data_IF_124893573087
#
_entry.id   IF_124893573087
#
_cell.length_a   1.000
_cell.length_b   1.000
_cell.length_c   1.000
_cell.angle_alpha   90.00
_cell.angle_beta   90.00
_cell.angle_gamma   90.00
#
_symmetry.space_group_name_H-M   'P 1'
#
loop_
_entity.id
_entity.type
_entity.pdbx_description
1 polymer ?
#
# COMPACT_ATOMS: atom_id res chain seq x y z
N UNK A 1 -2.83 -9.47 15.37
CA UNK A 1 -4.05 -9.14 14.94
C UNK A 1 -4.42 -9.86 13.71
N UNK A 2 -4.99 -11.52 13.88
CA UNK A 2 -5.29 -11.76 13.00
C UNK A 2 -6.84 -11.88 12.03
N UNK A 3 -7.59 -11.72 11.06
CA UNK A 3 -8.87 -12.28 10.99
C UNK A 3 -9.24 -13.65 11.33
N UNK A 4 -10.05 -14.15 12.14
CA UNK A 4 -10.92 -15.39 12.34
C UNK A 4 -11.34 -15.84 11.98
N UNK A 5 -12.55 -14.86 11.03
CA UNK A 5 -13.99 -15.21 10.13
C UNK A 5 -13.91 -13.65 9.49
N UNK A 6 -14.81 -14.29 8.34
CA UNK A 6 -14.94 -13.47 7.57
C UNK A 6 -16.71 -13.64 6.46
N UNK A 7 -17.22 -12.52 7.36
CA UNK A 7 -18.98 -12.86 6.60
C UNK A 7 -19.15 -12.00 5.30
N UNK A 8 -19.66 -12.35 4.41
CA UNK A 8 -19.86 -11.42 3.17
C UNK A 8 -21.45 -11.39 2.70
N UNK A 9 -22.10 -10.22 2.29
CA UNK A 9 -23.21 -10.48 1.67
C UNK A 9 -23.10 -9.48 0.44
N UNK A 10 -23.54 -10.11 -0.75
CA UNK A 10 -23.66 -9.23 -2.05
C UNK A 10 -22.30 -8.75 -2.62
N UNK A 11 -21.11 -9.09 -2.50
CA UNK A 11 -19.97 -8.51 -2.33
C UNK A 11 -19.63 -9.33 -4.07
N UNK A 12 -19.39 -8.08 -4.86
CA UNK A 12 -18.81 -8.95 -6.31
C UNK A 12 -19.27 -9.47 -6.64
N UNK A 13 -19.11 -10.56 -7.61
CA UNK A 13 -19.46 -12.26 -8.19
C UNK A 13 -19.93 -13.63 -7.03
N UNK A 14 -18.94 -12.97 -5.51
CA UNK A 14 -19.22 -14.07 -4.35
C UNK A 14 -20.94 -14.44 -3.81
N UNK A 15 -21.15 -15.64 -3.21
CA UNK A 15 -22.13 -15.92 -2.62
C UNK A 15 -22.06 -15.37 -1.14
N UNK A 16 -23.00 -14.57 -0.40
CA UNK A 16 -23.20 -15.01 0.29
C UNK A 16 -22.60 -15.87 1.62
N UNK A 17 -21.96 -15.42 1.98
CA UNK A 17 -20.69 -16.65 3.02
C UNK A 17 -20.57 -16.07 3.96
N UNK A 18 -20.12 -17.23 4.82
CA UNK A 18 -19.55 -17.18 5.90
C UNK A 18 -17.80 -17.90 6.35
N UNK A 19 -16.56 -16.86 5.85
CA UNK A 19 -15.40 -18.31 5.92
C UNK A 19 -14.72 -18.04 7.43
N UNK A 20 -14.31 -18.95 7.79
CA UNK A 20 -13.38 -19.04 8.66
C UNK A 20 -11.66 -19.43 8.40
N UNK A 21 -10.81 -18.50 9.06
CA UNK A 21 -9.33 -18.55 8.76
C UNK A 21 -8.44 -18.97 9.65
N UNK A 22 -7.37 -19.27 9.08
CA UNK A 22 -5.78 -19.51 10.01
C UNK A 22 -5.58 -17.97 10.50
N UNK A 23 -5.07 -18.50 11.37
CA UNK A 23 -4.26 -17.34 11.78
C UNK A 23 -2.33 -17.29 10.94
N UNK A 24 -2.02 -18.42 10.40
CA UNK A 24 -0.98 -18.22 9.44
C UNK A 24 -1.32 -18.18 8.17
N UNK A 25 -1.14 -19.28 7.46
CA UNK A 25 -1.29 -19.05 5.59
C UNK A 25 -2.57 -19.68 5.35
N UNK A 26 -3.75 -19.11 4.05
CA UNK A 26 -4.81 -19.47 4.18
C UNK A 26 -4.75 -19.36 2.42
N UNK A 27 -4.87 -20.48 2.01
CA UNK A 27 -5.11 -21.00 0.28
C UNK A 27 -6.22 -21.14 -0.19
N UNK A 28 -6.38 -20.07 -1.23
CA UNK A 28 -7.73 -19.76 -1.53
C UNK A 28 -7.72 -20.53 -2.74
N UNK A 29 -8.26 -21.79 -3.32
CA UNK A 29 -8.12 -22.42 -4.87
C UNK A 29 -9.79 -22.14 -5.10
N UNK A 30 -9.43 -22.53 -7.26
CA UNK A 30 -10.61 -22.57 -7.54
C UNK A 30 -10.88 -22.18 -8.37
N UNK A 31 -11.68 -22.69 -9.91
CA UNK A 31 -11.67 -21.31 -11.38
C UNK A 31 -11.27 -20.70 -11.26
N UNK A 32 -10.55 -20.61 -12.62
CA UNK A 32 -11.25 -18.93 -13.02
C UNK A 32 -12.44 -18.12 -12.86
N UNK A 33 -12.53 -17.03 -12.84
CA UNK A 33 -13.97 -16.42 -12.43
C UNK A 33 -14.85 -17.02 -10.96
N UNK A 34 -13.98 -17.84 -10.18
CA UNK A 34 -14.71 -18.41 -8.83
C UNK A 34 -15.03 -16.98 -7.85
N UNK A 35 -13.96 -16.35 -7.95
CA UNK A 35 -13.96 -14.89 -6.93
C UNK A 35 -13.06 -14.98 -5.92
N UNK A 36 -11.78 -15.92 -6.24
CA UNK A 36 -10.47 -15.75 -5.51
C UNK A 36 -9.74 -14.09 -5.29
N UNK A 37 -9.26 -13.39 -6.15
CA UNK A 37 -9.41 -11.98 -6.40
C UNK A 37 -10.49 -11.06 -5.18
N UNK A 38 -11.70 -11.86 -5.40
CA UNK A 38 -12.81 -10.86 -5.44
C UNK A 38 -13.02 -11.16 -3.87
N UNK A 39 -12.73 -12.46 -2.66
CA UNK A 39 -12.21 -12.62 -1.93
C UNK A 39 -11.18 -11.94 -1.16
N UNK A 40 -10.26 -12.07 -1.84
CA UNK A 40 -9.20 -10.89 -1.56
C UNK A 40 -9.16 -9.24 -1.19
N UNK A 41 -9.66 -9.05 -2.55
CA UNK A 41 -10.70 -7.72 -2.29
C UNK A 41 -11.42 -7.68 -1.28
N UNK A 42 -12.23 -8.26 -0.77
CA UNK A 42 -12.96 -8.01 0.56
C UNK A 42 -12.08 -7.81 1.55
N UNK A 43 -11.56 -8.45 2.13
CA UNK A 43 -10.44 -8.52 2.93
C UNK A 43 -9.98 -7.29 2.98
N UNK A 44 -9.13 -7.00 2.15
CA UNK A 44 -8.36 -5.40 1.74
C UNK A 44 -9.25 -4.57 1.85
N UNK A 45 -10.85 -4.49 1.78
CA UNK A 45 -11.83 -3.44 1.79
C UNK A 45 -11.88 -3.52 2.88
N UNK A 46 -12.78 -4.28 4.02
CA UNK A 46 -12.81 -4.30 5.11
C UNK A 46 -11.52 -4.13 6.27
N UNK A 47 -10.41 -4.22 5.89
CA UNK A 47 -9.18 -3.33 6.73
C UNK A 47 -9.24 -1.69 5.84
N UNK A 48 -9.16 -1.58 5.04
CA UNK A 48 -8.79 -0.27 4.12
C UNK A 48 -9.67 0.60 4.14
N UNK A 49 -11.33 0.31 4.20
CA UNK A 49 -12.07 1.23 3.35
C UNK A 49 -12.16 1.63 1.85
N UNK A 50 -11.09 1.07 0.97
CA UNK A 50 -11.04 1.13 -0.34
C UNK A 50 -10.82 -0.02 -1.13
N UNK A 51 -10.93 0.11 -2.27
CA UNK A 51 -10.22 -1.34 -3.35
C UNK A 51 -9.42 -1.20 -3.54
N UNK A 52 -8.23 -1.98 -4.00
CA UNK A 52 -7.19 -2.35 -4.63
C UNK A 52 -7.29 -1.93 -6.44
N UNK A 53 -8.72 -2.63 -6.70
CA UNK A 53 -8.97 -2.78 -7.82
C UNK A 53 -9.76 -1.27 -8.39
N UNK A 54 -10.35 -0.87 -7.69
CA UNK A 54 -11.12 0.58 -8.15
C UNK A 54 -11.33 1.61 -7.11
N UNK A 55 -11.27 2.37 -7.69
CA UNK A 55 -11.55 3.77 -6.60
C UNK A 55 -13.21 3.96 -6.34
N UNK A 56 -14.11 2.98 -6.72
CA UNK A 56 -15.29 3.60 -6.28
C UNK A 56 -16.20 2.27 -5.97
N UNK A 57 -16.14 2.05 -4.76
CA UNK A 57 -16.81 0.80 -3.78
C UNK A 57 -17.60 0.40 -4.42
N UNK A 58 -18.66 1.33 -5.10
CA UNK A 58 -19.88 1.19 -5.42
C UNK A 58 -19.64 -0.20 -6.75
N UNK A 59 -18.42 -0.12 -7.43
CA UNK A 59 -18.37 -1.20 -8.36
C UNK A 59 -18.20 -2.55 -7.58
N UNK A 60 -18.02 -2.70 -6.30
CA UNK A 60 -17.93 -3.82 -5.26
C UNK A 60 -19.08 -4.40 -5.39
N UNK A 61 -20.53 -3.81 -5.34
CA UNK A 61 -21.73 -4.46 -4.95
C UNK A 61 -21.90 -5.32 -6.48
N UNK A 62 -22.89 -6.27 -5.69
CA UNK A 62 -23.14 -7.11 -6.98
C UNK A 62 -23.87 -6.90 -7.99
N UNK A 63 -24.17 -7.25 -8.82
CA UNK A 63 -24.78 -6.61 -9.94
C UNK A 63 -26.16 -6.56 -9.75
N UNK A 64 -27.09 -7.19 -9.26
CA UNK A 64 -28.46 -7.29 -9.13
C UNK A 64 -28.71 -6.82 -7.67
N UNK A 65 -27.54 -6.06 -7.04
CA UNK A 65 -28.20 -5.22 -5.91
C UNK A 65 -27.72 -4.32 -5.11
N UNK A 66 -28.52 -3.38 -4.51
CA UNK A 66 -28.30 -2.30 -3.91
C UNK A 66 -26.70 -1.91 -2.54
N UNK A 67 -26.12 -2.57 -2.69
CA UNK A 67 -25.36 -2.49 -1.76
C UNK A 67 -24.66 -3.92 -1.20
N UNK A 68 -23.86 -3.98 -0.48
CA UNK A 68 -22.80 -4.99 0.32
C UNK A 68 -22.39 -4.27 1.48
N UNK A 69 -22.52 -6.11 2.36
CA UNK A 69 -22.24 -5.83 3.47
C UNK A 69 -21.02 -6.57 3.59
N UNK A 70 -19.94 -6.37 4.19
CA UNK A 70 -18.55 -7.35 4.98
C UNK A 70 -18.71 -7.02 6.41
N UNK A 71 -18.35 -8.14 7.06
CA UNK A 71 -18.34 -8.27 8.67
C UNK A 71 -17.00 -9.57 8.74
N UNK A 72 -15.85 -8.82 9.55
CA UNK A 72 -14.70 -9.57 10.14
C UNK A 72 -14.90 -9.68 11.49
N UNK A 73 -14.48 -10.50 12.44
CA UNK A 73 -13.97 -10.84 13.20
C UNK A 73 -12.50 -11.58 13.11
N UNK A 74 -11.78 -10.10 14.45
CA UNK A 74 -10.48 -10.19 14.64
C UNK A 74 -10.00 -10.95 15.99
N UNK A 75 -8.84 -11.02 16.37
CA UNK A 75 -8.37 -11.58 17.65
C UNK A 75 -9.13 -10.65 18.35
N UNK A 76 -8.94 -9.52 18.95
CA UNK A 76 -9.07 -8.64 19.84
C UNK A 76 -10.28 -7.71 19.38
N UNK A 77 -11.04 -7.44 18.06
CA UNK A 77 -12.03 -6.27 17.66
C UNK A 77 -12.71 -7.07 16.47
N UNK A 78 -14.09 -6.51 16.35
CA UNK A 78 -14.97 -6.76 15.32
C UNK A 78 -14.81 -5.28 13.89
N UNK A 79 -14.81 -5.67 13.14
CA UNK A 79 -15.25 -4.79 12.21
C UNK A 79 -16.01 -5.00 10.73
N UNK A 80 -16.94 -4.01 10.82
CA UNK A 80 -17.96 -4.72 9.54
C UNK A 80 -18.03 -3.11 9.09
N UNK A 81 -18.03 -3.08 7.40
CA UNK A 81 -18.33 -2.05 6.35
C UNK A 81 -19.41 -2.32 5.72
N UNK A 82 -20.22 -1.60 5.16
CA UNK A 82 -21.40 -1.43 4.65
C UNK A 82 -21.51 -0.27 3.42
N UNK A 83 -21.68 -0.76 2.19
CA UNK A 83 -21.78 0.33 1.11
C UNK A 83 -23.20 -0.16 0.06
N UNK A 84 -23.81 1.55 0.29
CA UNK A 84 -24.92 1.14 -0.48
C UNK A 84 -24.81 2.39 -1.74
N UNK A 85 -25.47 2.56 -2.69
CA UNK A 85 -25.14 3.56 -3.40
C UNK A 85 -25.07 5.01 -3.18
N UNK A 86 -25.45 5.58 -1.94
CA UNK A 86 -25.30 6.44 -1.45
C UNK A 86 -24.72 6.58 0.03
N UNK A 87 -24.33 5.75 0.61
CA UNK A 87 -23.36 5.88 2.23
C UNK A 87 -22.48 4.47 2.04
N UNK A 88 -21.46 5.11 3.04
CA UNK A 88 -20.47 3.76 3.23
C UNK A 88 -20.12 4.16 4.87
N UNK A 89 -20.74 2.89 5.34
CA UNK A 89 -20.69 2.79 7.18
C UNK A 89 -19.44 1.99 7.59
N UNK A 90 -19.08 2.07 8.57
CA UNK A 90 -17.88 1.48 8.83
C UNK A 90 -17.80 1.56 10.45
N UNK A 91 -18.19 0.34 10.86
CA UNK A 91 -18.54 -0.01 12.61
C UNK A 91 -16.79 -0.76 12.73
N UNK A 92 -16.20 -0.50 13.75
CA UNK A 92 -15.51 -1.41 15.16
C UNK A 92 -16.09 -1.54 16.30
N UNK A 93 -16.43 -2.95 16.65
CA UNK A 93 -16.88 -2.95 18.47
C UNK A 93 -18.03 -2.41 18.68
N UNK A 94 -19.22 -2.19 17.83
CA UNK A 94 -19.82 -1.62 17.17
C UNK A 94 -20.19 -0.50 17.27
N UNK A 95 -19.16 0.30 17.53
CA UNK A 95 -18.98 1.88 17.42
C UNK A 95 -19.03 2.15 16.00
N UNK A 96 -19.82 3.54 15.61
CA UNK A 96 -19.45 4.21 14.32
C UNK A 96 -18.12 5.10 14.08
N UNK A 97 -17.23 4.09 12.97
CA UNK A 97 -15.69 5.33 12.87
C UNK A 97 -16.05 5.90 11.59
N UNK A 98 -15.72 7.44 11.83
CA UNK A 98 -15.81 8.39 10.94
C UNK A 98 -14.81 8.72 10.07
N UNK A 99 -13.10 8.32 10.69
CA UNK A 99 -12.08 8.35 10.26
C UNK A 99 -11.65 7.20 9.86
N UNK A 100 -11.54 6.71 8.22
CA UNK A 100 -10.76 5.36 7.96
C UNK A 100 -9.54 5.24 8.32
N UNK A 101 -8.72 6.58 8.52
CA UNK A 101 -7.51 6.50 9.46
C UNK A 101 -7.54 5.50 10.89
N UNK A 102 -8.12 5.48 11.05
CA UNK A 102 -8.60 4.77 12.35
C UNK A 102 -8.60 3.18 12.01
N UNK A 103 -9.00 2.83 11.41
CA UNK A 103 -9.35 1.57 10.50
C UNK A 103 -8.06 0.97 10.10
N UNK A 104 -7.33 1.85 9.52
CA UNK A 104 -5.98 1.53 8.68
C UNK A 104 -4.74 1.24 9.63
N UNK A 105 -4.88 1.71 11.04
CA UNK A 105 -4.05 1.75 11.86
C UNK A 105 -4.67 0.57 12.80
N UNK A 106 -5.97 0.09 12.45
CA UNK A 106 -5.86 -1.18 13.61
C UNK A 106 -5.40 -2.49 12.74
N UNK A 107 -5.38 -2.47 11.38
CA UNK A 107 -5.57 -3.61 10.75
C UNK A 107 -3.94 -3.45 9.76
N UNK A 108 -3.15 -3.52 9.80
CA UNK A 108 -2.01 -3.33 8.92
C UNK A 108 -1.98 -5.00 7.42
N UNK A 109 -2.77 -4.05 6.60
CA UNK A 109 -2.38 -5.23 5.36
C UNK A 109 -1.72 -4.32 4.34
N UNK A 110 -1.42 -5.59 3.79
CA UNK A 110 -0.79 -5.36 2.03
C UNK A 110 -0.60 -6.44 0.93
N UNK A 111 -1.10 -5.68 -0.22
CA UNK A 111 -1.26 -6.84 -1.28
C UNK A 111 0.06 -6.83 -2.22
N UNK A 112 0.22 -7.94 -2.46
CA UNK A 112 1.27 -8.54 -3.78
C UNK A 112 0.42 -9.15 -5.00
N UNK A 113 0.60 -8.18 -5.78
CA UNK A 113 -0.48 -8.68 -7.11
C UNK A 113 0.11 -8.29 -8.35
N UNK A 114 -0.26 -8.39 -9.70
CA UNK A 114 0.74 -7.84 -10.79
C UNK A 114 0.96 -6.43 -10.78
N UNK A 115 -0.01 -5.60 -9.89
CA UNK A 115 0.49 -3.98 -9.82
C UNK A 115 1.88 -3.87 -9.16
N UNK A 116 2.28 -4.55 -8.28
CA UNK A 116 3.37 -4.63 -7.01
C UNK A 116 5.20 -5.03 -8.20
N UNK A 117 4.64 -5.59 -9.29
CA UNK A 117 5.70 -5.85 -9.74
C UNK A 117 6.10 -4.35 -10.87
N UNK A 118 5.44 -3.21 -10.65
CA UNK A 118 5.33 -1.82 -11.75
C UNK A 118 6.03 -0.88 -10.91
N UNK A 119 6.96 -1.42 -9.67
CA UNK A 119 7.25 -0.29 -8.19
C UNK A 119 8.58 0.09 -8.94
N UNK A 120 9.09 -0.40 -10.39
CA UNK A 120 10.42 0.43 -10.86
C UNK A 120 10.33 0.87 -11.78
N UNK A 121 9.25 0.45 -12.47
CA UNK A 121 9.00 1.08 -14.17
C UNK A 121 8.05 2.13 -13.93
N UNK A 122 6.98 1.69 -13.05
CA UNK A 122 5.79 2.45 -12.74
C UNK A 122 6.33 3.87 -12.88
N UNK A 123 4.86 5.24 -12.36
CA UNK A 123 5.29 5.98 -11.90
C UNK A 123 5.50 6.41 -10.84
N UNK A 124 6.26 7.69 -9.98
CA UNK A 124 7.08 8.20 -8.97
C UNK A 124 5.38 8.33 -7.53
N UNK A 125 4.29 8.11 -8.64
CA UNK A 125 3.10 8.08 -7.59
C UNK A 125 3.20 6.68 -6.99
N UNK A 126 3.88 5.21 -7.80
CA UNK A 126 3.61 4.02 -7.22
C UNK A 126 5.01 4.30 -5.93
N UNK A 127 5.44 4.64 -6.50
CA UNK A 127 7.38 4.65 -5.62
C UNK A 127 6.63 5.43 -4.02
N UNK A 128 5.87 6.55 -4.72
CA UNK A 128 5.21 7.48 -2.87
C UNK A 128 4.58 6.14 -2.29
N UNK A 129 3.52 5.61 -2.94
CA UNK A 129 2.43 5.15 -2.10
C UNK A 129 3.01 3.71 -1.71
N UNK A 130 4.46 3.11 -1.97
CA UNK A 130 5.17 2.01 -0.99
C UNK A 130 5.71 2.57 0.17
N UNK A 131 6.08 3.94 -0.01
CA UNK A 131 7.01 4.51 0.97
C UNK A 131 5.78 5.40 2.03
N UNK A 132 4.88 5.61 1.68
CA UNK A 132 3.75 6.18 2.69
C UNK A 132 3.03 4.82 3.36
N UNK A 133 2.75 3.51 2.55
CA UNK A 133 2.60 2.76 3.31
C UNK A 133 3.37 2.56 4.58
N UNK A 134 4.71 1.73 4.03
CA UNK A 134 5.57 1.73 5.29
C UNK A 134 5.72 2.78 6.16
N UNK A 135 5.94 4.38 5.71
CA UNK A 135 5.72 5.12 7.43
C UNK A 135 4.55 5.01 8.03
N UNK A 136 3.26 4.74 7.30
CA UNK A 136 2.08 4.91 8.31
C UNK A 136 2.45 3.86 9.59
N UNK A 137 2.66 2.99 9.03
CA UNK A 137 3.18 1.87 9.85
C UNK A 137 4.58 1.81 10.83
N UNK A 138 5.37 2.34 10.45
CA UNK A 138 6.43 2.46 11.49
C UNK A 138 6.72 3.61 12.13
N UNK A 139 6.42 4.82 11.58
CA UNK A 139 6.62 6.28 11.71
C UNK A 139 5.44 6.94 12.69
N UNK A 140 5.84 6.94 14.24
CA UNK A 140 4.53 7.63 14.68
C UNK A 140 5.17 9.38 14.37
N UNK A 141 3.66 9.43 14.39
CA UNK A 141 3.88 11.05 14.04
C UNK A 141 3.51 11.30 12.21
N UNK A 142 4.14 10.29 11.10
CA UNK A 142 3.67 10.18 9.96
C UNK A 142 2.58 10.89 9.58
N UNK A 143 1.38 10.08 10.38
CA UNK A 143 0.34 10.28 10.19
C UNK A 143 -0.54 11.58 9.57
N UNK A 144 -0.04 12.26 11.26
CA UNK A 144 -0.46 13.83 11.51
C UNK A 144 0.17 14.81 10.64
N UNK A 145 1.61 14.85 9.78
CA UNK A 145 2.33 15.02 9.40
C UNK A 145 1.97 15.24 7.51
N UNK A 146 1.56 13.66 7.53
CA UNK A 146 0.75 14.02 6.23
C UNK A 146 -0.60 14.51 6.06
N UNK A 147 -1.60 14.14 7.04
CA UNK A 147 -2.72 15.00 7.06
C UNK A 147 -2.40 16.60 7.05
N UNK A 148 -1.85 16.95 7.68
CA UNK A 148 -1.48 19.04 7.70
C UNK A 148 -1.11 18.97 6.51
N UNK A 149 -0.19 18.26 5.91
CA UNK A 149 0.26 18.55 4.23
C UNK A 149 -0.72 18.31 3.56
N UNK A 150 -1.56 17.38 3.81
CA UNK A 150 -2.60 17.57 2.43
C UNK A 150 -3.47 18.19 2.58
N UNK A 151 -4.02 18.69 3.66
CA UNK A 151 -4.75 19.74 4.12
C UNK A 151 -4.37 21.32 3.39
N UNK A 152 -3.16 21.50 4.11
CA UNK A 152 -2.42 22.35 3.34
C UNK A 152 -2.45 22.71 1.71
N UNK A 153 -1.72 21.56 1.02
CA UNK A 153 -1.89 21.31 -0.36
C UNK A 153 -3.11 21.83 -0.95
N UNK A 154 -4.25 20.88 -0.57
CA UNK A 154 -5.72 21.14 -1.13
C UNK A 154 -6.13 22.39 -1.34
N UNK A 155 -6.16 22.69 -0.18
CA UNK A 155 -6.47 24.68 0.39
C UNK A 155 -5.68 25.73 -1.04
N UNK A 156 -4.16 25.70 -1.05
CA UNK A 156 -3.51 26.13 -1.88
C UNK A 156 -3.62 25.46 -3.24
N UNK A 157 -4.09 24.61 -3.74
CA UNK A 157 -4.31 24.46 -4.96
C UNK A 157 -5.71 24.57 -5.17
N UNK A 158 -6.21 24.82 -4.22
CA UNK A 158 -8.24 25.25 -4.45
C UNK A 158 -7.32 27.14 -4.71
N UNK A 159 -7.03 27.95 -4.46
CA UNK A 159 -6.78 29.17 -3.97
C UNK A 159 -6.15 29.34 -5.81
N UNK A 160 -5.10 28.36 -5.72
CA UNK A 160 -4.51 28.42 -7.63
C UNK A 160 -5.24 28.51 -8.58
N UNK A 161 -6.33 27.06 -8.46
CA UNK A 161 -7.76 26.88 -9.43
C UNK A 161 -8.39 28.16 -9.60
N UNK A 162 -9.05 28.70 -8.26
CA UNK A 162 -9.93 29.80 -8.66
C UNK A 162 -9.52 31.19 -8.77
N UNK A 163 -8.18 31.41 -8.29
CA UNK A 163 -7.62 32.69 -8.69
C UNK A 163 -7.88 33.48 -8.20
N UNK A 164 -8.61 33.44 -7.00
CA UNK A 164 -9.30 34.66 -6.19
C UNK A 164 -8.29 33.76 -4.95
N UNK A 165 -8.18 35.28 -4.20
CA UNK A 165 -7.67 35.76 -2.78
C UNK A 165 -5.64 35.02 -2.90
N UNK A 166 -5.43 35.47 -3.67
CA UNK A 166 -3.93 34.98 -4.01
C UNK A 166 -3.37 35.61 -2.91
N UNK A 167 -3.50 36.30 -2.08
CA UNK A 167 -3.15 36.97 -0.86
C UNK A 167 -2.98 35.84 -0.06
N UNK A 168 -3.97 34.99 0.14
CA UNK A 168 -3.83 33.90 0.89
C UNK A 168 -2.74 32.99 0.73
N UNK A 169 -2.02 32.65 -0.29
CA UNK A 169 -1.24 31.80 -0.56
C UNK A 169 -0.07 31.68 0.09
N UNK A 170 0.69 33.22 0.59
CA UNK A 170 1.45 33.05 1.91
C UNK A 170 1.37 32.35 2.75
N UNK A 171 0.23 32.29 3.19
CA UNK A 171 -0.43 31.85 4.42
C UNK A 171 -0.65 30.08 4.23
N UNK A 172 -0.69 29.85 3.16
CA UNK A 172 -0.92 28.61 2.55
C UNK A 172 0.43 27.35 2.94
N UNK A 173 1.44 28.66 1.78
CA UNK A 173 2.82 28.33 1.71
C UNK A 173 3.30 27.73 3.08
N UNK A 174 3.56 29.03 4.36
CA UNK A 174 3.63 28.56 5.57
C UNK A 174 3.34 27.10 5.84
N UNK A 175 2.51 26.81 5.78
CA UNK A 175 1.34 26.13 6.68
C UNK A 175 1.58 24.58 6.07
N UNK A 176 2.55 24.81 4.59
CA UNK A 176 2.92 23.26 3.43
C UNK A 176 4.34 23.17 3.86
N UNK A 177 5.29 23.85 4.17
CA UNK A 177 6.97 24.06 4.37
C UNK A 177 7.08 23.04 5.65
N UNK A 178 5.94 23.50 6.77
CA UNK A 178 6.84 22.85 8.01
C UNK A 178 6.31 21.55 7.99
N UNK A 179 5.35 21.09 7.30
CA UNK A 179 4.82 19.68 7.56
C UNK A 179 5.76 18.49 6.17
N UNK A 180 5.95 19.56 5.02
CA UNK A 180 6.90 18.62 4.33
C UNK A 180 8.24 18.82 4.60
N UNK A 181 9.03 19.58 4.94
CA UNK A 181 10.24 19.03 5.81
C UNK A 181 10.32 17.41 6.78
N UNK A 182 9.15 17.91 7.84
CA UNK A 182 9.35 16.66 8.40
C UNK A 182 9.30 15.44 7.83
N UNK A 183 8.20 15.35 6.89
CA UNK A 183 7.90 14.17 6.01
C UNK A 183 9.35 13.74 5.28
N UNK A 184 9.53 15.05 4.48
CA UNK A 184 11.01 14.53 3.78
C UNK A 184 12.21 14.06 4.78
N UNK A 185 12.19 14.21 6.02
CA UNK A 185 13.46 13.64 7.25
C UNK A 185 12.89 12.36 7.53
N UNK A 186 11.81 11.94 7.77
CA UNK A 186 11.46 10.78 7.91
C UNK A 186 11.47 9.63 6.72
N UNK A 187 10.86 10.22 5.58
CA UNK A 187 11.03 9.00 4.32
C UNK A 187 12.72 9.58 3.82
N UNK A 188 13.72 10.22 4.08
CA UNK A 188 15.47 10.37 3.71
C UNK A 188 15.44 9.15 4.69
N UNK A 189 15.59 8.83 6.02
CA UNK A 189 15.56 8.32 6.79
C UNK A 189 15.08 6.82 6.97
N UNK A 190 14.12 6.41 6.87
CA UNK A 190 13.31 5.49 6.02
C UNK A 190 14.19 4.80 4.99
N UNK A 191 14.28 5.59 3.69
CA UNK A 191 14.92 4.95 3.12
C UNK A 191 15.95 4.56 3.20
N UNK A 192 16.82 5.02 4.16
CA UNK A 192 18.58 4.80 4.41
C UNK A 192 18.32 3.32 5.04
N UNK A 193 17.63 3.13 6.18
CA UNK A 193 17.02 2.26 6.74
C UNK A 193 16.87 0.66 6.08
N UNK A 194 16.11 1.27 4.74
CA UNK A 194 15.22 -0.06 3.82
C UNK A 194 16.21 -0.22 3.30
N UNK A 195 17.92 0.36 2.62
CA UNK A 195 18.99 0.00 1.74
C UNK A 195 19.41 -1.00 2.34
N UNK A 196 20.13 -1.27 3.80
CA UNK A 196 20.53 -1.93 4.82
C UNK A 196 19.98 -3.68 4.94
N UNK A 197 18.94 -3.56 4.30
CA UNK A 197 17.83 -4.72 4.52
C UNK A 197 17.46 -5.11 3.04
N UNK A 198 17.27 -4.36 2.45
CA UNK A 198 17.18 -4.96 0.75
C UNK A 198 19.28 -5.36 0.50
N UNK A 199 19.53 -4.98 0.75
CA UNK A 199 21.03 -5.47 0.53
C UNK A 199 21.04 -6.82 0.59
N UNK A 200 20.33 -7.52 1.76
CA UNK A 200 20.37 -8.50 2.59
C UNK A 200 19.56 -9.34 1.80
N UNK A 201 18.44 -9.25 1.29
CA UNK A 201 17.58 -9.35 0.86
C UNK A 201 17.86 -10.15 -0.59
N UNK A 202 18.27 -9.07 -1.37
CA UNK A 202 18.88 -8.90 -2.75
C UNK A 202 20.02 -10.05 -2.66
N UNK A 203 20.58 -10.48 -1.82
CA UNK A 203 21.88 -11.36 -1.79
C UNK A 203 21.11 -12.70 -2.01
N UNK A 204 19.87 -13.46 -1.40
CA UNK A 204 19.06 -14.24 -1.30
C UNK A 204 18.46 -14.26 -2.69
N UNK A 205 17.78 -13.40 -3.25
CA UNK A 205 17.24 -13.32 -4.02
C UNK A 205 17.30 -13.29 -5.57
N UNK A 206 18.41 -12.32 -5.87
CA UNK A 206 19.00 -11.88 -6.80
C UNK A 206 20.77 -11.81 -6.42
N UNK A 207 21.60 -12.62 -7.05
CA UNK A 207 23.31 -12.60 -6.48
C UNK A 207 23.57 -11.72 -7.73
N UNK A 208 25.00 -10.75 -7.12
CA UNK A 208 25.01 -10.27 -7.98
C UNK A 208 24.59 -8.62 -8.86
N UNK A 209 23.61 -8.35 -8.18
CA UNK A 209 23.21 -7.05 -8.63
C UNK A 209 23.51 -6.08 -7.76
N UNK A 210 24.05 -4.99 -7.99
CA UNK A 210 24.01 -4.13 -6.56
C UNK A 210 22.94 -2.94 -6.95
N UNK A 211 22.29 -2.63 -5.84
CA UNK A 211 21.05 -1.68 -5.56
C UNK A 211 21.61 -0.44 -4.88
N UNK A 212 21.21 0.49 -4.88
CA UNK A 212 21.27 2.22 -4.45
C UNK A 212 19.70 2.07 -4.37
N UNK A 213 19.63 3.10 -3.27
CA UNK A 213 17.97 3.75 -2.76
C UNK A 213 18.42 4.96 -3.15
N UNK A 214 17.78 5.89 -3.96
CA UNK A 214 18.16 7.19 -4.19
C UNK A 214 16.52 7.90 -3.72
N UNK A 215 16.75 8.64 -2.71
CA UNK A 215 15.83 9.66 -1.96
C UNK A 215 15.77 10.45 -3.10
N UNK A 216 15.04 10.82 -3.51
CA UNK A 216 15.01 12.33 -4.39
C UNK A 216 13.73 13.70 -3.40
N UNK A 217 14.14 14.70 -2.96
CA UNK A 217 12.99 15.48 -2.68
C UNK A 217 12.11 16.12 -4.35
N UNK A 218 11.52 17.04 -3.70
CA UNK A 218 10.56 17.11 -4.65
C UNK A 218 10.68 18.37 -5.25
N UNK A 219 11.81 19.24 -4.63
CA UNK A 219 12.53 20.64 -5.29
C UNK A 219 13.82 20.39 -5.16
N UNK A 220 14.57 21.39 -6.01
CA UNK A 220 15.65 21.27 -6.38
C UNK A 220 16.50 20.98 -5.17
N UNK A 221 17.76 20.34 -5.24
CA UNK A 221 18.72 20.18 -4.52
C UNK A 221 19.60 21.01 -3.43
N UNK A 222 19.40 22.25 -4.59
CA UNK A 222 20.31 23.70 -3.74
C UNK A 222 19.75 24.79 -3.53
N UNK A 223 18.69 24.26 -3.07
CA UNK A 223 17.14 25.74 -2.76
C UNK A 223 16.28 24.52 -1.82
N UNK A 224 15.99 25.86 -0.94
CA UNK A 224 15.01 25.51 0.61
C UNK A 224 13.83 25.02 -0.51
N UNK A 225 12.82 24.63 0.42
CA UNK A 225 12.13 24.36 0.14
C UNK A 225 10.79 25.89 -0.32
N UNK A 226 11.16 26.90 0.85
CA UNK A 226 10.66 28.36 1.29
C UNK A 226 11.02 28.83 -0.77
N UNK A 227 12.14 29.18 -1.00
CA UNK A 227 12.36 29.33 -2.22
C UNK A 227 12.15 28.58 -3.14
N UNK A 228 11.89 27.19 -3.75
CA UNK A 228 11.40 26.71 -3.98
C UNK A 228 10.19 27.13 -4.89
N UNK A 229 8.90 26.90 -3.62
CA UNK A 229 7.91 27.24 -3.32
C UNK A 229 7.57 29.17 -3.88
N UNK A 230 8.70 29.94 -3.41
CA UNK A 230 8.60 31.18 -3.89
C UNK A 230 8.64 31.53 -5.51
N UNK A 231 9.93 30.36 -5.66
CA UNK A 231 9.89 30.63 -7.26
C UNK A 231 9.21 30.12 -8.33
N UNK A 232 8.82 29.42 -7.53
CA UNK A 232 7.70 28.68 -8.79
C UNK A 232 6.18 29.04 -8.52
N UNK A 233 5.82 30.11 -8.12
CA UNK A 233 4.76 31.21 -7.92
C UNK A 233 3.87 31.24 -9.33
N UNK A 234 4.59 31.58 -9.89
CA UNK A 234 4.07 32.39 -11.46
C UNK A 234 3.30 30.95 -11.92
N UNK A 235 4.20 29.80 -12.14
CA UNK A 235 4.05 28.51 -12.37
C UNK A 235 2.67 27.65 -11.79
N UNK A 236 3.15 28.00 -11.05
CA UNK A 236 2.13 27.55 -10.08
C UNK A 236 0.12 27.93 -10.47
N UNK A 237 0.29 29.63 -10.38
CA UNK A 237 -0.65 30.38 -10.72
C UNK A 237 -1.25 29.65 -12.15
N UNK A 238 -0.31 29.83 -12.91
CA UNK A 238 -0.81 29.16 -14.18
C UNK A 238 -1.03 28.02 -14.58
N UNK A 239 -0.54 27.20 -13.78
CA UNK A 239 -0.69 25.22 -13.98
C UNK A 239 -2.27 25.09 -13.12
N UNK A 240 -2.28 26.24 -12.02
CA UNK A 240 -3.33 25.87 -11.08
C UNK A 240 -3.27 24.82 -10.20
N UNK A 241 -1.61 24.34 -9.84
CA UNK A 241 -1.10 23.34 -9.11
C UNK A 241 -0.02 23.73 -8.23
N UNK A 242 0.32 23.12 -7.34
CA UNK A 242 2.11 23.01 -6.37
C UNK A 242 3.03 22.14 -7.06
N UNK A 243 3.90 23.11 -7.91
CA UNK A 243 5.17 22.13 -8.51
C UNK A 243 6.32 22.17 -7.51
N UNK A 244 5.79 22.39 -6.56
CA UNK A 244 7.38 22.07 -5.39
C UNK A 244 7.20 21.72 -4.06
N UNK A 245 7.26 20.49 -3.39
CA UNK A 245 7.06 19.92 -2.26
C UNK A 245 7.17 18.69 -2.23
N UNK A 246 6.93 18.00 -1.13
CA UNK A 246 6.80 16.58 -0.90
C UNK A 246 6.17 15.22 -1.64
N UNK A 247 5.06 15.91 -2.49
CA UNK A 247 4.39 15.41 -3.34
C UNK A 247 4.82 15.08 -4.54
N UNK A 248 6.04 15.58 -5.07
CA UNK A 248 6.88 15.79 -5.98
C UNK A 248 7.98 14.90 -6.22
N UNK A 249 8.24 14.74 -4.71
CA UNK A 249 9.26 13.65 -4.68
C UNK A 249 9.52 12.02 -5.28
N UNK A 250 10.24 11.38 -5.18
CA UNK A 250 10.45 10.30 -5.21
C UNK A 250 11.30 9.25 -5.09
N UNK A 251 11.18 7.86 -4.85
CA UNK A 251 12.48 6.48 -4.25
C UNK A 251 12.98 6.41 -6.09
N UNK A 252 13.97 6.10 -6.05
CA UNK A 252 15.03 5.51 -7.37
C UNK A 252 15.89 4.46 -6.94
N UNK A 253 15.64 3.63 -7.70
CA UNK A 253 16.32 2.48 -7.85
C UNK A 253 17.33 2.41 -8.72
N UNK A 254 18.80 2.22 -8.33
CA UNK A 254 19.94 2.97 -8.75
C UNK A 254 20.77 1.53 -9.09
N UNK A 255 21.06 0.65 -10.12
CA UNK A 255 21.96 0.21 -9.90
C UNK A 255 23.28 0.60 -11.39
N UNK A 256 24.66 0.34 -10.81
CA UNK A 256 25.51 0.75 -11.59
C UNK A 256 25.54 1.95 -12.45
N UNK A 257 24.97 3.17 -11.74
CA UNK A 257 24.76 4.36 -12.07
C UNK A 257 23.76 4.53 -12.62
N UNK A 258 22.79 3.63 -13.02
CA UNK A 258 21.61 4.04 -14.31
C UNK A 258 20.10 3.60 -13.27
N UNK A 259 19.14 3.97 -13.59
CA UNK A 259 17.92 3.28 -13.29
C UNK A 259 18.13 1.76 -13.48
N UNK A 260 17.46 0.87 -12.28
CA UNK A 260 17.56 -0.24 -12.32
C UNK A 260 16.28 -0.85 -13.42
N UNK A 261 15.27 -0.16 -13.71
CA UNK A 261 14.49 -0.71 -14.91
C UNK A 261 15.05 -0.58 -16.04
N UNK A 262 16.04 0.11 -16.63
CA UNK A 262 16.79 0.09 -17.79
C UNK A 262 17.92 -0.77 -18.30
N UNK A 263 18.13 -1.64 -16.67
CA UNK A 263 19.33 -2.51 -16.96
C UNK A 263 19.35 -3.79 -16.88
N UNK A 264 17.75 -4.17 -15.64
CA UNK A 264 17.48 -5.48 -15.10
C UNK A 264 16.44 -5.86 -16.44
N UNK A 265 16.75 -7.06 -16.77
CA UNK A 265 15.48 -8.35 -17.51
C UNK A 265 14.07 -8.00 -16.09
N UNK A 266 13.11 -8.08 -17.33
CA UNK A 266 11.62 -8.79 -16.85
C UNK A 266 11.60 -9.13 -15.76
N UNK A 267 12.59 -10.63 -15.19
CA UNK A 267 12.44 -11.62 -14.64
C UNK A 267 13.21 -10.99 -13.52
N UNK A 268 14.19 -10.26 -13.69
CA UNK A 268 15.28 -9.77 -12.27
C UNK A 268 14.05 -8.45 -11.78
N UNK A 269 14.04 -7.24 -12.80
CA UNK A 269 12.76 -6.26 -12.19
C UNK A 269 11.66 -6.96 -11.38
N UNK A 270 11.25 -7.77 -11.72
CA UNK A 270 10.16 -8.31 -10.28
C UNK A 270 10.00 -9.47 -9.36
N UNK A 271 12.04 -9.98 -9.53
CA UNK A 271 12.74 -10.72 -7.94
C UNK A 271 12.98 -9.28 -7.11
N UNK A 272 13.28 -8.02 -7.93
CA UNK A 272 13.77 -6.89 -7.22
C UNK A 272 12.55 -6.15 -6.40
N UNK A 273 11.36 -6.45 -7.35
CA UNK A 273 10.48 -5.58 -6.29
C UNK A 273 9.72 -6.28 -5.47
N UNK A 274 9.68 -7.82 -5.77
CA UNK A 274 9.45 -8.36 -4.47
C UNK A 274 10.31 -8.45 -3.21
N UNK A 275 11.50 -8.50 -3.39
CA UNK A 275 12.76 -8.28 -2.23
C UNK A 275 12.72 -6.75 -1.75
N UNK A 276 12.03 -5.82 -2.49
CA UNK A 276 11.95 -4.88 -1.82
C UNK A 276 10.33 -4.66 -1.02
N UNK A 277 9.33 -5.38 -1.18
CA UNK A 277 8.17 -5.62 -0.89
C UNK A 277 8.33 -6.77 0.66
N UNK A 278 9.33 -7.28 0.53
CA UNK A 278 9.78 -8.36 1.80
C UNK A 278 10.48 -7.59 2.22
N UNK A 279 11.35 -6.85 2.09
CA UNK A 279 12.33 -5.61 3.07
C UNK A 279 11.40 -4.92 4.19
N UNK A 280 10.36 -4.28 2.98
CA UNK A 280 9.36 -3.49 4.03
C UNK A 280 8.76 -4.07 4.81
N UNK A 281 8.28 -5.43 4.47
CA UNK A 281 7.49 -6.39 5.54
C UNK A 281 8.26 -6.82 6.60
N UNK A 282 9.41 -6.80 6.28
CA UNK A 282 10.07 -7.11 7.50
C UNK A 282 10.54 -6.40 8.54
N UNK A 283 10.51 -4.77 7.87
CA UNK A 283 10.72 -3.72 8.85
C UNK A 283 9.23 -3.32 9.45
N UNK A 284 8.12 -3.15 8.47
CA UNK A 284 6.79 -3.08 9.03
C UNK A 284 6.65 -4.17 10.48
N UNK A 285 6.93 -5.32 10.38
CA UNK A 285 6.58 -6.51 11.19
C UNK A 285 7.37 -6.44 12.61
N UNK A 286 8.94 -6.06 12.68
CA UNK A 286 9.93 -5.77 13.46
C UNK A 286 9.06 -3.91 14.43
N UNK A 287 8.49 -3.41 13.62
CA UNK A 287 8.03 -2.25 14.10
C UNK A 287 7.08 -1.90 14.77
N UNK A 288 5.86 -3.30 14.71
CA UNK A 288 4.62 -3.35 15.58
C UNK A 288 4.41 -5.05 16.33
N UNK A 289 3.51 -3.85 17.52
CA UNK A 289 2.63 -5.27 18.06
C UNK A 289 1.90 -6.35 17.29
N UNK A 290 1.51 -5.47 16.25
CA UNK A 290 0.08 -6.14 15.39
C UNK A 290 0.86 -6.98 14.21
N UNK A 291 0.06 -8.22 14.26
CA UNK A 291 0.46 -9.18 12.66
C UNK A 291 -0.08 -8.46 11.66
N UNK A 292 0.84 -8.55 10.48
CA UNK A 292 0.36 -8.00 9.69
C UNK A 292 -0.25 -8.94 8.77
N UNK A 293 -1.75 -8.45 7.89
CA UNK A 293 -2.78 -9.14 6.69
C UNK A 293 -1.43 -9.10 5.42
N UNK A 294 -0.80 -10.17 4.85
CA UNK A 294 -0.65 -9.97 3.73
C UNK A 294 -1.46 -10.58 2.74
N UNK A 295 -2.21 -10.35 1.53
CA UNK A 295 -2.44 -10.61 0.26
C UNK A 295 -1.54 -10.99 -0.50
N UNK A 296 -1.60 -11.97 -1.53
CA UNK A 296 -1.13 -12.38 -2.53
C UNK A 296 -1.91 -12.92 -3.25
N UNK A 297 -2.61 -12.50 -4.60
CA UNK A 297 -3.02 -12.62 -5.71
C UNK A 297 -2.37 -12.94 -6.87
N UNK A 298 -2.30 -14.38 -7.40
CA UNK A 298 -1.43 -14.65 -8.83
C UNK A 298 -0.23 -15.14 -8.83
N UNK A 299 0.44 -15.22 -7.63
CA UNK A 299 2.15 -15.60 -7.86
C UNK A 299 2.85 -16.11 -8.82
N UNK A 300 2.06 -17.50 -9.27
CA UNK A 300 2.34 -17.97 -10.18
C UNK A 300 2.52 -17.66 -11.39
N UNK A 301 1.78 -16.63 -11.70
CA UNK A 301 1.50 -16.34 -12.86
C UNK A 301 3.21 -15.14 -13.10
N UNK A 302 3.17 -14.61 -12.00
CA UNK A 302 4.29 -13.55 -12.06
C UNK A 302 6.02 -14.33 -11.47
N UNK A 303 6.01 -15.32 -11.04
CA UNK A 303 7.48 -15.73 -10.68
C UNK A 303 7.56 -17.36 -11.28
N UNK A 304 8.72 -17.72 -11.71
CA UNK A 304 9.34 -18.87 -11.82
C UNK A 304 9.12 -20.00 -10.46
N UNK A 305 9.49 -21.43 -10.81
CA UNK A 305 8.93 -21.88 -9.53
C UNK A 305 10.44 -21.36 -8.08
N UNK A 306 11.37 -21.18 -8.65
CA UNK A 306 12.38 -21.39 -7.82
C UNK A 306 11.92 -20.24 -6.95
N UNK A 307 11.88 -18.74 -7.48
CA UNK A 307 11.67 -18.05 -6.92
C UNK A 307 10.55 -17.81 -5.96
N UNK A 308 9.57 -18.73 -6.23
CA UNK A 308 8.39 -18.50 -5.63
C UNK A 308 8.64 -19.09 -4.60
N UNK A 309 9.21 -20.65 -4.42
CA UNK A 309 9.93 -21.02 -2.96
C UNK A 309 10.46 -20.72 -2.24
N UNK A 310 11.73 -19.54 -2.81
CA UNK A 310 12.48 -18.43 -1.93
C UNK A 310 11.52 -17.86 -1.08
N UNK A 311 10.46 -16.90 -1.99
CA UNK A 311 9.64 -16.03 -1.55
C UNK A 311 8.84 -16.92 -0.02
N UNK A 312 8.17 -18.45 -0.61
CA UNK A 312 7.85 -18.73 0.46
C UNK A 312 8.70 -19.10 1.62
N UNK A 313 9.53 -19.32 1.37
CA UNK A 313 10.71 -19.72 2.57
C UNK A 313 10.94 -18.63 3.39
N UNK A 314 11.02 -17.10 2.84
CA UNK A 314 11.35 -16.47 3.73
C UNK A 314 9.94 -16.00 4.36
N UNK A 315 8.06 -15.88 3.51
CA UNK A 315 7.43 -15.64 3.90
C UNK A 315 6.76 -16.19 5.42
N UNK A 316 7.59 -17.59 5.32
CA UNK A 316 7.42 -18.69 6.69
C UNK A 316 7.84 -18.37 8.18
N UNK A 317 9.23 -17.50 7.53
CA UNK A 317 9.68 -17.07 8.94
C UNK A 317 8.91 -15.60 9.24
N UNK A 318 8.29 -14.77 9.15
CA UNK A 318 7.54 -13.92 9.32
C UNK A 318 6.03 -14.02 9.92
N UNK A 319 6.04 -13.53 11.35
CA UNK A 319 4.65 -13.29 12.07
C UNK A 319 3.92 -13.06 11.20
N UNK A 320 3.46 -13.43 9.99
CA UNK A 320 2.15 -12.57 9.36
C UNK A 320 1.14 -13.50 9.25
N UNK A 321 -0.54 -12.83 9.06
CA UNK A 321 -1.24 -13.97 8.65
C UNK A 321 -1.87 -13.62 7.09
N UNK A 322 -1.43 -14.66 5.95
CA UNK A 322 -1.46 -14.56 5.09
C UNK A 322 -2.71 -15.16 3.90
N UNK A 323 -2.87 -14.59 2.60
CA UNK A 323 -4.24 -15.15 1.96
C UNK A 323 -3.51 -15.00 0.54
N UNK A 324 -3.61 -16.72 0.22
CA UNK A 324 -2.56 -16.58 -1.11
C UNK A 324 -3.88 -17.76 -2.46
N UNK A 325 -3.75 -16.67 -2.98
CA UNK A 325 -4.98 -17.16 -4.03
C UNK A 325 -3.91 -17.96 -5.22
N UNK A 326 -4.51 -18.89 -5.34
CA UNK A 326 -3.84 -19.93 -5.89
C UNK A 326 -4.73 -20.53 -7.36
N UNK A 327 -4.18 -20.44 -8.59
CA UNK A 327 -5.23 -21.58 -9.70
C UNK A 327 -5.12 -23.12 -9.34
N UNK A 328 -3.52 -23.56 -9.25
CA UNK A 328 -3.74 -24.79 -8.84
C UNK A 328 -3.74 -25.12 -7.14
N UNK A 329 -4.49 -26.63 -6.60
CA UNK A 329 -4.43 -26.90 -4.90
C UNK A 329 -3.37 -27.46 -4.92
N UNK A 330 -1.92 -27.12 -5.30
CA UNK A 330 -0.51 -27.78 -4.69
C UNK A 330 -0.57 -26.25 -3.74
N UNK A 331 -0.42 -27.05 -2.60
CA UNK A 331 0.25 -26.24 -1.32
C UNK A 331 2.23 -26.43 -1.32
N UNK A 332 3.11 -25.63 -1.63
CA UNK A 332 3.92 -25.69 -1.41
C UNK A 332 4.57 -26.44 -0.35
N UNK A 333 5.28 -27.88 -0.21
CA UNK A 333 5.97 -28.52 0.85
C UNK A 333 7.16 -27.21 1.52
N UNK A 334 7.32 -26.98 2.63
CA UNK A 334 6.62 -27.72 3.89
C UNK A 334 5.31 -26.84 4.26
N UNK A 335 4.54 -26.41 3.56
CA UNK A 335 3.83 -25.41 4.09
C UNK A 335 2.30 -25.47 4.58
N UNK A 336 2.10 -25.08 6.11
CA UNK A 336 1.12 -25.63 6.28
C UNK A 336 -0.34 -24.62 6.57
N UNK A 337 -1.33 -24.58 5.81
CA UNK A 337 -2.07 -23.68 5.55
C UNK A 337 -3.53 -24.40 5.82
N UNK A 338 -4.48 -23.59 5.91
CA UNK A 338 -5.97 -23.79 5.82
C UNK A 338 -6.19 -23.85 4.09
N UNK A 339 -6.96 -24.88 3.88
CA UNK A 339 -7.40 -24.30 2.14
C UNK A 339 -8.81 -23.94 2.01
N UNK A 340 -9.15 -23.24 1.35
CA UNK A 340 -10.51 -22.11 0.94
C UNK A 340 -10.71 -22.10 -0.12
N UNK A 341 -12.00 -23.41 -0.43
CA UNK A 341 -12.48 -23.51 -1.72
C UNK A 341 -13.53 -22.68 -2.46
N UNK A 342 -13.44 -22.06 -3.55
CA UNK A 342 -14.60 -21.15 -3.71
C UNK A 342 -15.43 -21.57 -5.48
#
# INVERSE_FOLDING_TARGET
MAISQLSLTDFRNLRSTTLDFNSGFNFISGDNGSGKTSLLEAIYVLCQAHSFRTHQLKQCINHDKSGFLIFGRFDDHKAGLAKNDKKLEIHVDGQSIKRRSELVRMTPINIVNADSFVLLDGAPQKRRAFIDWCMFHVEPGYAEQWRLFQHALRQRNRLLKSRQDIKLLDYWDQHLIEPSLSLRTMRSDYCKKLQGIVEVELCEILSGISLELVYQQGWPDDLSLEDAIKSNRERDIRSGFTNAGIHRDDLRFMSQGRNASEILSRGQSKRLCLALLLAALKVVSKSRQNRIILLIDDLNSELDSNAQNTVYQQLVEMDLQMFISNIDSAIPEPIRGKEIKL
#
